data_IF_785601543344
#
_entry.id   IF_785601543344
#
_cell.length_a   1.000
_cell.length_b   1.000
_cell.length_c   1.000
_cell.angle_alpha   90.00
_cell.angle_beta   90.00
_cell.angle_gamma   90.00
#
_symmetry.space_group_name_H-M   'P 1'
#
loop_
_entity.id
_entity.type
_entity.pdbx_description
1 polymer ?
#
# COMPACT_ATOMS: atom_id res chain seq x y z
N UNK A 1 28.57 -5.53 2.81
CA UNK A 1 27.56 -5.14 3.62
C UNK A 1 26.24 -5.39 3.48
N UNK A 2 25.63 -5.75 4.05
CA UNK A 2 24.37 -6.47 4.31
C UNK A 2 23.59 -5.38 4.39
N UNK A 3 22.40 -4.99 3.45
CA UNK A 3 21.62 -4.13 3.53
C UNK A 3 20.71 -4.57 4.81
N UNK A 4 20.35 -4.02 5.18
CA UNK A 4 19.19 -3.65 5.91
C UNK A 4 18.27 -3.83 5.72
N UNK A 5 17.27 -5.27 6.14
CA UNK A 5 15.72 -5.51 5.89
C UNK A 5 14.83 -4.88 5.34
N UNK A 6 15.12 -3.47 6.19
CA UNK A 6 13.93 -1.77 6.12
C UNK A 6 14.39 -1.33 5.07
N UNK A 7 15.73 -1.27 4.47
CA UNK A 7 16.40 -0.67 3.37
C UNK A 7 16.00 -1.70 1.94
N UNK A 8 16.04 -2.65 2.08
CA UNK A 8 15.77 -4.13 0.65
C UNK A 8 14.16 -3.75 0.85
N UNK A 9 13.75 -3.36 1.90
CA UNK A 9 11.82 -3.04 2.02
C UNK A 9 11.82 -2.21 1.11
N UNK A 10 12.44 -0.87 1.50
CA UNK A 10 12.27 0.37 0.91
C UNK A 10 12.26 0.62 -0.15
N UNK A 11 13.52 -0.27 -1.36
CA UNK A 11 13.70 -0.16 -2.03
C UNK A 11 13.14 -0.78 -3.18
N UNK A 12 12.64 -2.62 -2.80
CA UNK A 12 11.70 -3.06 -3.55
C UNK A 12 10.38 -2.56 -3.39
N UNK A 13 9.17 -1.89 -2.55
CA UNK A 13 8.58 -1.12 -2.71
C UNK A 13 8.47 0.29 -3.64
N UNK A 14 9.84 0.91 -3.47
CA UNK A 14 9.87 1.60 -4.19
C UNK A 14 9.93 1.59 -6.02
N UNK A 15 10.74 0.43 -5.85
CA UNK A 15 10.52 -0.37 -7.22
C UNK A 15 8.86 -1.15 -7.38
N UNK A 16 7.99 -0.95 -7.10
CA UNK A 16 7.28 -1.73 -7.19
C UNK A 16 6.92 -3.23 -7.37
N UNK A 17 7.60 -3.48 -6.64
CA UNK A 17 8.26 -5.16 -6.87
C UNK A 17 8.03 -6.20 -5.45
N UNK A 18 6.23 -6.11 -5.66
CA UNK A 18 5.40 -7.09 -4.80
C UNK A 18 6.29 -8.52 -4.41
N UNK A 19 7.15 -9.13 -6.01
CA UNK A 19 7.62 -10.50 -5.73
C UNK A 19 8.63 -10.25 -4.64
N UNK A 20 9.85 -9.27 -4.61
CA UNK A 20 10.69 -8.61 -4.05
C UNK A 20 10.41 -8.79 -2.63
N UNK A 21 9.19 -8.29 -2.24
CA UNK A 21 9.04 -7.56 -1.16
C UNK A 21 8.54 -8.88 -0.29
N UNK A 22 7.75 -9.87 -0.68
CA UNK A 22 7.70 -10.93 -0.34
C UNK A 22 8.95 -12.07 -0.11
N UNK A 23 9.36 -12.04 -1.02
CA UNK A 23 10.91 -12.76 -0.95
C UNK A 23 11.78 -12.19 0.36
N UNK A 24 11.86 -10.74 0.90
CA UNK A 24 12.60 -9.85 1.80
C UNK A 24 11.80 -10.40 2.88
N UNK A 25 10.56 -10.67 2.98
CA UNK A 25 9.45 -11.13 3.73
C UNK A 25 9.84 -12.29 4.76
N UNK A 26 10.14 -13.77 3.71
CA UNK A 26 10.01 -14.91 3.92
C UNK A 26 11.34 -15.25 4.66
N UNK A 27 12.50 -14.55 4.11
CA UNK A 27 13.79 -14.58 4.53
C UNK A 27 14.51 -13.93 5.32
N UNK A 28 13.47 -12.76 6.26
CA UNK A 28 13.73 -12.30 7.92
C UNK A 28 13.37 -13.18 9.01
N UNK A 29 14.30 -12.88 9.60
CA UNK A 29 14.19 -13.53 10.87
C UNK A 29 13.27 -13.17 11.91
N UNK A 30 12.41 -12.17 11.76
CA UNK A 30 11.07 -11.72 11.66
C UNK A 30 10.08 -11.53 10.95
N UNK A 31 9.23 -12.52 9.89
CA UNK A 31 8.46 -11.85 8.98
C UNK A 31 7.25 -11.38 9.27
N UNK A 32 6.76 -11.10 10.41
CA UNK A 32 5.55 -10.67 10.77
C UNK A 32 6.54 -9.13 10.96
N UNK A 33 7.14 -8.93 11.57
CA UNK A 33 7.87 -7.22 11.35
C UNK A 33 8.40 -6.91 10.06
N UNK A 34 9.18 -7.73 8.94
CA UNK A 34 9.00 -6.98 7.63
C UNK A 34 7.91 -7.22 7.37
N UNK A 35 6.46 -7.81 6.70
CA UNK A 35 5.52 -7.36 7.00
C UNK A 35 4.95 -6.48 7.04
N UNK A 36 4.80 -5.84 8.42
CA UNK A 36 4.63 -4.53 8.74
C UNK A 36 5.28 -3.86 8.24
N UNK A 37 6.67 -3.37 8.33
CA UNK A 37 7.54 -2.64 7.61
C UNK A 37 6.76 -2.26 6.15
N UNK A 38 6.32 -3.57 5.52
CA UNK A 38 6.53 -3.48 4.16
C UNK A 38 5.23 -2.36 3.77
N UNK A 39 4.03 -3.48 4.64
CA UNK A 39 2.96 -2.24 4.56
C UNK A 39 2.89 -0.76 5.64
N UNK A 40 3.42 -0.43 6.17
CA UNK A 40 4.46 0.87 6.13
C UNK A 40 4.53 1.56 4.82
N UNK A 41 5.64 0.88 4.42
CA UNK A 41 6.36 1.36 3.12
C UNK A 41 5.39 2.05 1.54
N UNK A 42 4.84 1.30 1.91
CA UNK A 42 3.52 1.04 0.78
C UNK A 42 2.65 2.30 1.19
N UNK A 43 2.45 2.37 2.38
CA UNK A 43 1.80 3.26 2.96
C UNK A 43 2.40 4.84 2.82
N UNK A 44 3.20 5.14 2.83
CA UNK A 44 4.21 5.97 2.62
C UNK A 44 3.60 6.50 1.74
N UNK A 45 4.13 5.25 0.31
CA UNK A 45 4.57 5.76 -1.13
C UNK A 45 2.99 6.62 -1.49
N UNK A 46 1.82 5.47 -1.17
CA UNK A 46 0.46 6.00 -1.29
C UNK A 46 0.05 7.46 -0.92
N UNK A 47 0.82 7.82 0.42
CA UNK A 47 0.51 9.15 0.99
C UNK A 47 1.40 10.18 -0.03
N UNK A 48 2.32 9.54 -0.28
CA UNK A 48 3.52 10.51 -1.19
C UNK A 48 2.70 11.14 -2.75
N UNK A 49 2.14 9.99 -3.38
CA UNK A 49 1.33 10.06 -4.33
C UNK A 49 -0.16 11.17 -4.57
N UNK A 50 -0.52 10.88 -2.82
CA UNK A 50 -1.55 11.90 -2.90
C UNK A 50 -1.54 13.38 -2.33
N UNK A 51 -0.42 13.50 -1.86
CA UNK A 51 -0.07 14.76 -1.64
C UNK A 51 0.82 15.65 -2.96
N UNK A 52 1.96 14.93 -3.99
CA UNK A 52 2.05 15.29 -5.04
C UNK A 52 0.61 15.42 -5.88
N UNK A 53 0.28 14.78 -6.09
CA UNK A 53 -1.06 15.20 -7.24
C UNK A 53 -2.02 16.60 -6.28
N UNK A 54 -2.19 16.92 -5.39
CA UNK A 54 -3.06 17.95 -4.73
C UNK A 54 -1.89 18.98 -4.76
N UNK A 55 -0.54 19.15 -4.78
CA UNK A 55 0.31 20.39 -4.75
C UNK A 55 0.14 21.07 -6.12
N UNK A 56 0.32 19.87 -7.40
CA UNK A 56 0.56 20.40 -8.50
C UNK A 56 -0.74 20.68 -9.42
N UNK A 57 -0.94 21.85 -9.93
CA UNK A 57 -2.21 22.07 -10.48
C UNK A 57 -2.23 21.36 -12.14
N UNK A 58 -1.18 20.72 -12.53
CA UNK A 58 -0.90 19.95 -13.53
C UNK A 58 -0.62 18.62 -13.53
N UNK A 59 -1.03 18.09 -12.19
CA UNK A 59 -0.56 16.51 -12.15
C UNK A 59 -1.11 15.56 -13.12
N UNK A 60 -0.71 14.89 -13.52
CA UNK A 60 -0.44 13.98 -14.42
C UNK A 60 -1.94 13.25 -13.97
N UNK A 61 -3.35 13.02 -13.97
CA UNK A 61 -3.71 12.52 -13.72
C UNK A 61 -3.78 11.00 -13.95
N UNK A 62 -3.27 10.08 -15.00
CA UNK A 62 -2.68 9.04 -15.41
C UNK A 62 -1.80 8.34 -14.66
N UNK A 63 -0.68 9.25 -14.44
CA UNK A 63 0.57 8.85 -13.50
C UNK A 63 0.19 8.22 -12.21
N UNK A 64 -0.70 9.15 -11.45
CA UNK A 64 -1.31 9.27 -10.11
C UNK A 64 -2.51 7.90 -9.99
N UNK A 65 -3.11 7.76 -11.10
CA UNK A 65 -4.22 6.39 -11.10
C UNK A 65 -3.06 5.44 -11.08
N UNK A 66 -1.49 5.36 -11.98
CA UNK A 66 -1.12 4.18 -12.33
C UNK A 66 -0.51 4.04 -11.02
N UNK A 67 0.42 4.84 -10.45
CA UNK A 67 0.85 4.70 -9.13
C UNK A 67 -0.29 4.20 -8.21
N UNK A 68 -1.21 4.63 -8.13
CA UNK A 68 -1.99 4.21 -7.36
C UNK A 68 -2.37 2.63 -7.58
N UNK A 69 -2.55 2.21 -9.02
CA UNK A 69 -3.23 0.65 -8.87
C UNK A 69 -1.98 -0.05 -8.71
N UNK A 70 -0.82 0.32 -8.97
CA UNK A 70 0.69 -0.35 -8.61
C UNK A 70 0.48 -0.43 -6.99
N UNK A 71 0.50 0.36 -6.13
CA UNK A 71 0.73 0.63 -5.13
C UNK A 71 -0.60 -0.34 -4.33
N UNK A 72 -1.94 -0.14 -4.62
CA UNK A 72 -3.05 -0.73 -4.23
C UNK A 72 -3.12 -2.04 -4.43
N UNK A 73 -2.63 -2.87 -5.70
CA UNK A 73 -2.18 -3.72 -5.52
C UNK A 73 -0.77 -4.73 -4.81
N UNK A 74 0.21 -4.18 -4.34
CA UNK A 74 1.02 -4.54 -3.58
C UNK A 74 0.17 -4.18 -2.29
N UNK A 75 -0.18 -3.32 -1.57
CA UNK A 75 -1.25 -3.34 -0.27
C UNK A 75 -2.44 -4.66 -0.58
N UNK A 76 -2.83 -4.97 -1.66
CA UNK A 76 -3.79 -6.13 -1.51
C UNK A 76 -2.82 -7.47 -1.79
N UNK A 77 -1.90 -7.55 -2.08
CA UNK A 77 -0.87 -8.81 -2.03
C UNK A 77 -0.53 -8.86 -0.31
N UNK A 78 0.21 -8.33 0.22
CA UNK A 78 0.19 -8.06 1.59
C UNK A 78 -0.99 -8.56 2.54
N UNK A 79 -1.89 -7.76 2.25
CA UNK A 79 -2.91 -8.63 3.20
C UNK A 79 -3.36 -9.68 2.75
N UNK A 80 -3.33 -10.19 1.86
CA UNK A 80 -3.64 -11.69 1.22
C UNK A 80 -2.39 -12.49 2.43
N UNK A 81 -1.42 -11.59 1.96
CA UNK A 81 0.09 -12.63 2.56
C UNK A 81 -0.49 -12.80 3.75
N UNK A 82 -0.70 -11.54 5.04
CA UNK A 82 -0.95 -11.18 6.46
C UNK A 82 -1.94 -12.55 6.69
N UNK A 83 -3.07 -12.47 6.21
CA UNK A 83 -4.17 -13.80 6.25
C UNK A 83 -3.52 -15.01 6.34
N UNK A 84 -3.04 -15.27 5.19
CA UNK A 84 -2.10 -16.70 5.22
C UNK A 84 -1.49 -16.89 6.16
N UNK A 85 -0.52 -15.91 6.63
CA UNK A 85 0.06 -16.60 7.74
C UNK A 85 -0.43 -16.01 9.14
N UNK A 86 -1.47 -15.42 8.98
CA UNK A 86 -2.66 -15.36 10.15
C UNK A 86 -1.43 -14.04 11.13
N UNK A 87 -0.77 -13.26 10.86
CA UNK A 87 -0.45 -11.77 11.26
C UNK A 87 -1.18 -11.34 11.36
N UNK A 88 -1.22 -9.73 12.59
CA UNK A 88 -1.91 -9.17 13.26
C UNK A 88 -3.32 -8.61 11.91
N UNK A 89 -4.50 -9.40 12.72
CA UNK A 89 -5.82 -9.27 11.90
C UNK A 89 -6.65 -7.59 11.63
N UNK A 90 -5.79 -7.11 12.92
CA UNK A 90 -6.37 -5.71 12.52
C UNK A 90 -6.03 -4.82 11.24
N UNK A 91 -4.56 -4.99 11.60
CA UNK A 91 -3.62 -4.27 10.31
C UNK A 91 -3.76 -4.65 9.03
N UNK A 92 -4.01 -6.62 8.69
CA UNK A 92 -4.54 -6.89 7.65
C UNK A 92 -5.50 -6.47 6.72
N UNK A 93 -6.80 -6.08 7.68
CA UNK A 93 -8.16 -5.48 7.32
C UNK A 93 -7.68 -3.60 6.95
N UNK A 94 -7.03 -3.34 7.82
CA UNK A 94 -6.96 -1.56 7.19
C UNK A 94 -5.58 -1.60 6.09
N UNK A 95 -4.77 -2.95 5.54
CA UNK A 95 -4.00 -2.79 4.51
C UNK A 95 -4.93 -3.75 3.32
N UNK A 96 -6.26 -4.28 3.25
CA UNK A 96 -7.13 -4.83 2.64
C UNK A 96 -8.02 -3.17 2.10
N UNK A 97 -8.54 -2.34 3.32
CA UNK A 97 -8.82 -1.08 2.58
C UNK A 97 -8.16 0.05 2.02
N UNK A 98 -7.30 -0.27 2.37
CA UNK A 98 -5.87 0.64 1.68
C UNK A 98 -6.51 0.22 -0.16
N UNK A 99 -5.90 -0.95 -0.24
CA UNK A 99 -5.86 -1.68 -1.64
C UNK A 99 -6.87 -1.11 -2.29
N UNK A 100 -8.22 -1.57 -1.92
CA UNK A 100 -9.23 -1.20 -2.13
C UNK A 100 -9.68 0.42 -2.62
N UNK A 101 -9.08 0.75 -1.45
CA UNK A 101 -9.18 2.74 -2.16
C UNK A 101 -8.64 3.51 -3.06
N UNK A 102 -7.14 2.97 -3.16
CA UNK A 102 -6.23 2.90 -4.72
C UNK A 102 -6.93 2.84 -5.61
N UNK A 103 -7.85 1.23 -5.72
CA UNK A 103 -8.47 0.79 -7.05
C UNK A 103 -9.35 1.71 -7.27
N UNK A 104 -9.92 1.89 -6.18
CA UNK A 104 -11.63 3.06 -6.38
C UNK A 104 -10.75 4.42 -7.30
N UNK A 105 -10.13 5.02 -6.24
CA UNK A 105 -9.50 6.42 -6.75
C UNK A 105 -8.91 6.13 -8.00
N UNK A 106 -7.92 5.38 -8.54
CA UNK A 106 -7.33 5.01 -9.89
C UNK A 106 -8.40 4.89 -10.91
N UNK A 107 -9.05 4.35 -10.75
CA UNK A 107 -10.17 4.05 -11.73
C UNK A 107 -11.15 5.50 -12.13
N UNK A 108 -11.55 5.96 -10.79
CA UNK A 108 -12.35 7.36 -10.89
C UNK A 108 -12.23 8.07 -11.90
N UNK A 109 -10.44 8.19 -11.82
CA UNK A 109 -9.90 9.10 -12.22
C UNK A 109 -9.02 8.87 -13.73
N UNK A 110 -9.14 7.48 -13.87
CA UNK A 110 -9.01 6.87 -15.74
C UNK A 110 -9.95 7.39 -16.33
N UNK A 111 -11.51 7.81 -15.74
CA UNK A 111 -12.38 7.53 -16.64
C UNK A 111 -13.07 6.46 -16.98
N UNK A 112 -13.04 5.35 -16.77
CA UNK A 112 -13.27 4.08 -17.03
C UNK A 112 -14.59 3.80 -15.66
N UNK A 113 -14.88 5.35 -15.57
CA UNK A 113 -16.08 5.21 -14.47
C UNK A 113 -17.47 4.37 -15.46
N UNK A 114 -17.89 2.86 -15.29
CA UNK A 114 -19.28 2.31 -15.31
C UNK A 114 -19.29 1.05 -14.51
N UNK A 115 -19.94 0.62 -13.46
CA UNK A 115 -20.52 -0.45 -13.50
C UNK A 115 -20.07 -1.53 -12.92
N UNK A 116 -19.64 -1.38 -11.12
CA UNK A 116 -20.11 -2.33 -10.35
C UNK A 116 -19.90 -1.91 -9.20
N UNK A 117 -20.88 -1.17 -8.52
CA UNK A 117 -21.56 -1.01 -6.94
C UNK A 117 -20.83 -0.25 -5.85
N UNK A 118 -20.87 1.06 -5.90
CA UNK A 118 -21.44 1.71 -4.91
C UNK A 118 -21.23 1.61 -3.45
N UNK A 119 -20.60 0.16 -3.29
CA UNK A 119 -21.15 0.03 -1.59
C UNK A 119 -19.43 0.33 -1.31
N UNK A 120 -18.41 0.96 -1.86
CA UNK A 120 -17.29 1.25 -0.60
C UNK A 120 -17.00 3.14 -0.54
N UNK A 121 -18.31 4.22 -1.11
CA UNK A 121 -17.67 5.45 -1.77
C UNK A 121 -17.33 6.30 -0.36
N UNK A 122 -16.69 5.23 0.31
CA UNK A 122 -16.65 6.28 1.81
C UNK A 122 -15.06 5.85 2.51
N UNK A 123 -14.20 5.66 1.77
CA UNK A 123 -12.96 5.16 2.27
C UNK A 123 -11.73 6.53 2.50
N UNK A 124 -12.29 6.87 3.54
CA UNK A 124 -11.29 7.85 3.90
C UNK A 124 -10.12 7.00 4.15
N UNK A 125 -9.24 7.37 2.57
CA UNK A 125 -7.53 6.93 2.78
C UNK A 125 -6.55 7.77 3.04
N UNK A 126 -6.75 8.47 3.65
CA UNK A 126 -5.79 9.82 4.65
C UNK A 126 -6.19 8.96 6.40
N UNK A 127 -7.09 8.36 6.70
CA UNK A 127 -7.33 7.75 7.94
C UNK A 127 -6.81 6.38 7.97
N UNK A 128 -6.75 5.73 6.73
CA UNK A 128 -6.53 4.44 6.83
C UNK A 128 -5.26 4.47 6.75
N UNK A 129 -4.45 5.33 5.91
CA UNK A 129 -2.94 5.92 5.89
C UNK A 129 -2.49 5.97 7.49
N UNK A 130 -3.26 6.83 8.02
CA UNK A 130 -3.01 7.32 9.55
C UNK A 130 -2.93 6.01 10.41
N UNK A 131 -3.67 4.97 10.13
CA UNK A 131 -3.94 4.18 11.29
C UNK A 131 -2.73 2.72 10.78
N UNK A 132 -1.93 2.80 9.38
CA UNK A 132 -1.17 1.83 8.59
C UNK A 132 0.30 2.14 9.23
N UNK A 133 0.07 3.70 9.20
CA UNK A 133 1.54 4.35 9.79
C UNK A 133 1.99 4.24 11.39
N UNK A 134 0.93 4.71 11.92
CA UNK A 134 1.08 3.92 13.39
C UNK A 134 1.27 3.41 14.20
N UNK A 135 0.37 2.03 13.12
CA UNK A 135 0.48 0.42 13.72
C UNK A 135 1.44 -0.62 13.09
N UNK A 136 2.35 0.52 12.37
CA UNK A 136 3.46 -0.33 11.58
C UNK A 136 4.65 -0.28 11.90
N UNK A 137 4.92 0.88 12.56
CA UNK A 137 6.31 1.70 12.55
C UNK A 137 6.13 1.56 14.49
N UNK A 138 6.46 0.03 15.06
CA UNK A 138 7.20 0.38 16.56
C UNK A 138 8.23 0.21 16.75
N UNK A 139 8.82 1.06 17.45
CA UNK A 139 10.19 1.36 17.73
C UNK A 139 10.07 0.68 18.99
#
# INVERSE_FOLDING_TARGET
MIESVATAIASAVAQQSAGKVREIIEQSESPEDAWKKSCYEVAIKVRTSYKQNQEVEMADDEQFSRDLENFGNMARELAVYGDIKGFDEELQGKVEELAEGCANTARSKSGIGNTLESKYQDEDIPSILEYIIENSNDE
#
